data_IF_588561367237
#
_entry.id   IF_588561367237
#
_cell.length_a   1.000
_cell.length_b   1.000
_cell.length_c   1.000
_cell.angle_alpha   90.00
_cell.angle_beta   90.00
_cell.angle_gamma   90.00
#
_symmetry.space_group_name_H-M   'P 1'
#
loop_
_entity.id
_entity.type
_entity.pdbx_description
1 polymer ?
#
# COMPACT_ATOMS: atom_id res chain seq x y z
N UNK A 1 17.62 13.37 0.42
CA UNK A 1 18.21 12.61 -0.14
C UNK A 1 16.99 12.34 -1.68
N UNK A 2 17.74 12.80 -2.43
CA UNK A 2 17.01 12.80 -3.86
C UNK A 2 16.85 11.90 -4.18
N UNK A 3 15.46 10.86 -5.24
CA UNK A 3 15.56 10.20 -5.49
C UNK A 3 16.10 9.67 -6.99
N UNK A 4 16.99 8.53 -6.89
CA UNK A 4 17.70 8.04 -8.01
C UNK A 4 17.26 8.15 -9.50
N UNK A 5 18.08 8.63 -10.78
CA UNK A 5 17.05 9.05 -11.73
C UNK A 5 16.69 8.01 -12.21
N UNK A 6 15.56 7.47 -13.44
CA UNK A 6 15.15 6.32 -14.08
C UNK A 6 16.01 5.63 -14.85
N UNK A 7 16.66 6.57 -15.56
CA UNK A 7 18.05 6.20 -16.35
C UNK A 7 18.51 4.84 -15.70
N UNK A 8 18.71 4.69 -15.22
CA UNK A 8 19.93 3.98 -13.67
C UNK A 8 18.89 2.37 -13.85
N UNK A 9 17.78 2.38 -14.11
CA UNK A 9 17.22 0.96 -13.60
C UNK A 9 17.40 0.38 -15.04
N UNK A 10 17.77 -1.25 -14.80
CA UNK A 10 17.96 -2.15 -15.62
C UNK A 10 16.76 -2.16 -16.80
N UNK A 11 17.03 -2.66 -17.99
CA UNK A 11 15.47 -2.08 -19.34
C UNK A 11 14.64 -3.57 -19.03
N UNK A 12 14.91 -4.62 -18.31
CA UNK A 12 13.91 -5.36 -18.33
C UNK A 12 12.53 -4.74 -17.16
N UNK A 13 12.86 -3.65 -16.14
CA UNK A 13 12.03 -3.36 -15.11
C UNK A 13 11.31 -1.95 -15.78
N UNK A 14 11.58 -1.38 -17.14
CA UNK A 14 10.77 -0.63 -17.72
C UNK A 14 9.52 -1.09 -17.94
N UNK A 15 8.86 -1.84 -18.27
CA UNK A 15 8.11 -1.91 -18.57
C UNK A 15 6.80 -2.05 -17.43
N UNK A 16 7.41 -2.65 -16.17
CA UNK A 16 6.86 -2.45 -15.23
C UNK A 16 6.53 -0.56 -14.50
N UNK A 17 7.68 0.09 -14.94
CA UNK A 17 7.66 1.55 -14.90
C UNK A 17 6.60 2.26 -15.78
N UNK A 18 6.62 2.18 -16.96
CA UNK A 18 5.42 2.39 -17.59
C UNK A 18 4.43 1.99 -17.24
N UNK A 19 4.25 0.65 -16.57
CA UNK A 19 2.41 0.61 -16.25
C UNK A 19 2.24 0.96 -15.07
N UNK A 20 3.51 1.27 -13.68
CA UNK A 20 3.28 2.58 -12.78
C UNK A 20 2.88 3.37 -13.09
N UNK A 21 3.49 4.13 -13.86
CA UNK A 21 2.89 5.61 -14.53
C UNK A 21 1.69 5.78 -15.29
N UNK A 22 1.17 4.31 -15.42
CA UNK A 22 -0.41 4.41 -16.49
C UNK A 22 -1.22 4.10 -15.02
N UNK A 23 -0.81 3.55 -13.89
CA UNK A 23 -1.79 3.38 -12.97
C UNK A 23 -2.03 3.90 -12.11
N UNK A 24 -0.71 4.77 -11.99
CA UNK A 24 -0.71 5.45 -10.47
C UNK A 24 -0.49 7.00 -10.75
N UNK A 25 -0.30 7.46 -12.25
CA UNK A 25 0.21 8.75 -12.96
C UNK A 25 1.86 9.40 -12.54
N UNK A 26 2.26 8.49 -11.72
CA UNK A 26 3.87 8.17 -11.20
C UNK A 26 4.39 6.97 -11.33
N UNK A 27 5.84 6.41 -11.28
CA UNK A 27 6.94 5.94 -11.34
C UNK A 27 6.83 5.53 -9.35
N UNK A 28 6.09 4.77 -8.90
CA UNK A 28 6.60 4.58 -7.11
C UNK A 28 7.93 4.68 -6.96
N UNK A 29 8.23 4.65 -5.55
CA UNK A 29 9.40 4.83 -5.24
C UNK A 29 10.40 3.28 -5.23
N UNK A 30 9.59 2.37 -4.72
CA UNK A 30 10.01 1.35 -4.40
C UNK A 30 11.04 0.59 -5.82
N UNK A 31 10.41 0.30 -6.77
CA UNK A 31 10.94 0.86 -8.54
C UNK A 31 12.49 1.60 -8.79
N UNK A 32 12.24 2.67 -8.07
CA UNK A 32 13.26 3.73 -8.41
C UNK A 32 14.89 3.54 -7.08
N UNK A 33 14.19 2.53 -6.23
CA UNK A 33 15.44 1.80 -5.05
C UNK A 33 15.45 0.69 -5.47
N UNK A 34 14.45 -0.39 -4.98
CA UNK A 34 15.15 -1.51 -5.21
C UNK A 34 15.03 -2.19 -6.52
N UNK A 35 15.09 -1.43 -7.66
CA UNK A 35 14.77 -1.97 -9.05
C UNK A 35 15.86 -2.18 -9.83
N UNK A 36 17.27 -1.98 -9.11
CA UNK A 36 19.05 -2.00 -9.36
C UNK A 36 19.20 -3.78 -9.23
N UNK A 37 18.04 -4.82 -8.27
CA UNK A 37 18.19 -5.55 -8.34
C UNK A 37 16.95 -6.37 -9.00
N UNK A 38 16.81 -6.76 -10.04
CA UNK A 38 15.81 -7.21 -10.70
C UNK A 38 14.90 -8.32 -9.78
N UNK A 39 15.52 -9.40 -9.41
CA UNK A 39 15.32 -10.81 -9.14
C UNK A 39 14.36 -9.94 -7.79
N UNK A 40 15.28 -9.43 -6.64
CA UNK A 40 14.48 -9.16 -5.22
C UNK A 40 13.21 -8.25 -5.55
N UNK A 41 13.25 -6.91 -6.75
CA UNK A 41 12.49 -6.29 -6.90
C UNK A 41 10.92 -7.20 -7.20
N UNK A 42 11.24 -8.19 -8.18
CA UNK A 42 9.91 -9.35 -8.72
C UNK A 42 9.60 -10.24 -7.75
N UNK A 43 10.27 -10.56 -6.84
CA UNK A 43 9.84 -11.59 -5.69
C UNK A 43 9.44 -10.57 -4.52
N UNK A 44 9.89 -9.60 -3.77
CA UNK A 44 8.97 -8.95 -3.26
C UNK A 44 7.65 -8.11 -4.11
N UNK A 45 7.34 -7.88 -5.35
CA UNK A 45 6.35 -7.63 -5.68
C UNK A 45 5.63 -8.33 -5.69
N UNK A 46 5.89 -9.88 -5.85
CA UNK A 46 5.04 -10.73 -6.32
C UNK A 46 4.40 -11.76 -4.86
N UNK A 47 5.30 -11.01 -3.75
CA UNK A 47 4.84 -11.74 -2.58
C UNK A 47 3.61 -10.48 -2.14
N UNK A 48 4.10 -9.17 -2.65
CA UNK A 48 2.76 -8.10 -1.90
C UNK A 48 1.58 -8.49 -3.21
N UNK A 49 1.58 -9.25 -4.36
CA UNK A 49 0.74 -9.45 -5.06
C UNK A 49 -0.18 -10.34 -4.47
N UNK A 50 0.73 -11.72 -3.96
CA UNK A 50 -0.45 -12.48 -3.44
C UNK A 50 -0.77 -12.37 -1.78
N UNK A 51 -0.40 -11.08 -1.57
CA UNK A 51 -0.79 -11.02 0.08
C UNK A 51 -1.99 -10.13 -0.34
N UNK A 52 -2.59 -9.11 -1.28
CA UNK A 52 -3.17 -8.05 -2.27
C UNK A 52 -4.55 -9.17 -3.04
N UNK A 53 -4.64 -10.30 -3.13
CA UNK A 53 -5.23 -11.46 -4.06
C UNK A 53 -6.09 -11.21 -4.02
N UNK A 54 -7.38 -11.32 -4.60
CA UNK A 54 -8.32 -11.67 -4.49
C UNK A 54 -9.21 -12.44 -3.93
N UNK A 55 -8.81 -13.88 -4.31
CA UNK A 55 -9.01 -14.78 -3.23
C UNK A 55 -8.73 -15.00 -1.85
N UNK A 56 -8.12 -13.58 -0.83
CA UNK A 56 -8.11 -13.78 -0.19
C UNK A 56 -9.19 -13.99 1.09
N UNK A 57 -9.15 -14.84 1.90
CA UNK A 57 -10.37 -15.11 3.01
C UNK A 57 -10.84 -13.67 3.64
N UNK A 58 -9.98 -12.84 3.48
CA UNK A 58 -10.07 -11.22 4.54
C UNK A 58 -10.79 -10.43 3.38
N UNK A 59 -11.47 -9.61 3.95
CA UNK A 59 -11.72 -8.52 3.40
C UNK A 59 -10.82 -7.79 3.16
N UNK A 60 -10.98 -7.04 1.49
CA UNK A 60 -10.26 -6.35 1.35
C UNK A 60 -10.26 -4.72 1.75
N UNK A 61 -11.33 -4.24 2.42
CA UNK A 61 -11.13 -2.85 3.17
C UNK A 61 -10.35 -3.05 4.44
N UNK A 62 -10.78 -4.38 4.96
CA UNK A 62 -10.26 -4.24 6.49
C UNK A 62 -9.24 -4.42 5.95
N UNK A 63 -8.25 -5.54 5.19
CA UNK A 63 -6.73 -5.61 4.74
C UNK A 63 -6.19 -4.46 4.67
N UNK A 64 -6.76 -3.29 3.85
CA UNK A 64 -6.40 -1.58 3.61
C UNK A 64 -5.80 -1.41 4.87
N UNK A 65 -7.12 -1.26 5.78
CA UNK A 65 -7.69 -0.70 6.90
C UNK A 65 -5.88 -0.64 7.94
N UNK A 66 -5.96 -1.95 7.88
CA UNK A 66 -4.83 -2.84 8.60
C UNK A 66 -3.71 -2.24 8.48
N UNK A 67 -3.24 -2.37 7.10
CA UNK A 67 -1.83 -1.33 6.21
C UNK A 67 -2.09 -0.45 6.28
N UNK A 68 -2.63 0.82 6.32
CA UNK A 68 -2.90 1.90 6.46
C UNK A 68 -2.34 1.95 7.76
N UNK A 69 -3.24 1.57 9.21
CA UNK A 69 -2.98 1.59 10.42
C UNK A 69 -1.23 1.48 10.45
N UNK A 70 -1.16 0.00 10.02
CA UNK A 70 0.37 -0.01 10.33
C UNK A 70 1.52 0.80 9.58
N UNK A 71 1.19 1.17 8.63
CA UNK A 71 2.24 2.25 7.77
C UNK A 71 2.41 3.71 8.44
N UNK A 72 1.34 4.16 9.07
CA UNK A 72 0.69 5.60 10.06
C UNK A 72 1.81 5.20 11.59
N UNK A 73 1.84 3.68 12.07
CA UNK A 73 2.43 3.36 13.10
C UNK A 73 4.08 3.27 12.82
N UNK A 74 4.69 2.95 11.60
CA UNK A 74 5.66 2.68 11.17
C UNK A 74 6.85 3.86 11.07
N UNK A 75 5.38 4.86 10.78
CA UNK A 75 5.91 6.35 9.89
C UNK A 75 6.69 6.48 8.98
N UNK A 76 5.97 5.45 7.72
CA UNK A 76 6.20 5.27 6.38
C UNK A 76 5.30 6.11 5.17
N UNK A 77 6.21 7.31 4.97
CA UNK A 77 5.18 8.04 4.32
C UNK A 77 5.05 7.46 2.68
N UNK A 78 5.56 7.04 2.63
CA UNK A 78 5.05 6.04 0.81
C UNK A 78 4.08 5.01 1.42
N UNK A 79 4.25 4.20 2.64
CA UNK A 79 3.26 3.49 2.88
C UNK A 79 1.71 3.93 3.35
N UNK A 80 1.98 5.36 3.72
CA UNK A 80 0.96 5.85 4.37
C UNK A 80 -0.09 6.19 3.16
N UNK A 81 0.84 6.92 2.03
CA UNK A 81 -0.38 7.40 0.51
C UNK A 81 -0.58 6.49 -0.11
N UNK A 82 0.01 4.80 -0.40
CA UNK A 82 -0.57 4.18 -1.37
C UNK A 82 -1.66 3.37 -0.66
N UNK A 83 -1.60 3.08 0.37
CA UNK A 83 -2.83 2.62 1.47
C UNK A 83 -4.04 3.68 1.75
N UNK A 84 -3.62 4.22 1.94
CA UNK A 84 -4.67 5.88 1.52
C UNK A 84 -5.16 5.72 0.55
N UNK A 85 -4.78 5.50 -0.55
CA UNK A 85 -5.55 5.88 -2.19
C UNK A 85 -5.76 4.14 -2.21
N UNK A 86 -5.79 2.89 -1.81
CA UNK A 86 -6.24 1.14 -1.59
C UNK A 86 -7.45 1.63 -0.56
N UNK A 87 -7.29 2.48 0.44
CA UNK A 87 -8.58 2.49 1.14
C UNK A 87 -9.67 3.08 0.86
N UNK A 88 -9.25 4.46 0.21
CA UNK A 88 -10.59 5.20 -0.43
C UNK A 88 -11.15 4.72 -2.25
N UNK A 89 -10.05 3.83 -2.81
CA UNK A 89 -10.33 2.84 -3.80
C UNK A 89 -11.55 1.90 -3.16
N UNK A 90 -11.32 1.15 -2.31
CA UNK A 90 -12.20 0.12 -1.87
C UNK A 90 -13.41 0.06 -1.43
N UNK A 91 -13.49 1.55 -0.70
CA UNK A 91 -14.52 2.10 -0.06
C UNK A 91 -15.30 3.04 -0.66
N UNK A 92 -14.49 3.65 -1.88
CA UNK A 92 -15.37 4.81 -2.40
C UNK A 92 -15.34 6.25 -1.82
N UNK A 93 -14.71 5.83 -0.69
CA UNK A 93 -14.91 7.54 -0.15
C UNK A 93 -13.50 7.68 1.09
N UNK A 94 -13.33 8.59 0.94
CA UNK A 94 -11.93 9.34 2.34
C UNK A 94 -12.15 9.43 3.33
N UNK A 95 -13.67 8.95 3.74
CA UNK A 95 -14.03 9.16 5.26
C UNK A 95 -12.65 8.01 5.82
N UNK A 96 -13.34 7.01 6.18
CA UNK A 96 -12.35 6.07 6.84
C UNK A 96 -10.68 6.19 6.80
N UNK A 97 -10.13 6.54 5.21
CA UNK A 97 -8.86 6.88 5.64
C UNK A 97 -8.56 8.35 6.06
N UNK A 98 -9.40 8.94 6.45
CA UNK A 98 -9.24 10.21 7.17
C UNK A 98 -8.97 10.28 9.33
N UNK A 99 -10.16 9.01 9.15
CA UNK A 99 -10.41 8.63 10.70
C UNK A 99 -9.51 7.51 11.07
N UNK A 100 -8.95 6.73 10.18
CA UNK A 100 -8.20 5.47 10.60
C UNK A 100 -7.01 5.63 11.43
N UNK A 101 -6.46 6.65 11.95
CA UNK A 101 -5.62 7.22 12.78
C UNK A 101 -6.10 7.22 13.96
N UNK A 102 -7.56 7.72 13.99
CA UNK A 102 -8.53 7.99 15.67
C UNK A 102 -9.35 6.68 15.40
N UNK A 103 -9.43 5.68 15.06
CA UNK A 103 -10.27 4.63 14.64
C UNK A 103 -11.18 4.34 15.56
N UNK A 104 -10.60 4.25 17.18
CA UNK A 104 -11.23 3.97 18.66
C UNK A 104 -12.61 4.43 18.78
N UNK A 105 -12.33 6.24 18.30
CA UNK A 105 -13.52 7.35 18.85
C UNK A 105 -13.92 7.41 17.65
N UNK A 106 -14.07 7.04 16.35
CA UNK A 106 -15.12 7.12 15.13
C UNK A 106 -15.98 5.95 15.09
N UNK A 107 -17.18 6.15 15.03
CA UNK A 107 -18.46 5.90 14.17
C UNK A 107 -18.13 5.10 13.36
N UNK A 108 -17.41 5.18 12.24
CA UNK A 108 -17.73 4.69 10.82
C UNK A 108 -16.81 3.41 10.87
N UNK A 109 -16.64 2.68 11.80
CA UNK A 109 -15.94 1.08 11.44
C UNK A 109 -16.77 -0.09 11.97
N UNK A 110 -16.71 -0.63 12.01
CA UNK A 110 -17.66 -2.01 12.06
C UNK A 110 -17.06 -2.92 13.13
N UNK A 111 -17.37 -3.87 14.11
CA UNK A 111 -16.78 -4.40 14.83
C UNK A 111 -15.72 -5.25 14.60
N UNK A 112 -16.38 -6.08 13.40
CA UNK A 112 -15.18 -6.84 12.68
C UNK A 112 -13.59 -5.88 12.10
N UNK A 113 -13.83 -4.38 11.88
CA UNK A 113 -12.75 -3.64 11.22
C UNK A 113 -12.29 -3.32 12.42
N UNK A 114 -12.54 -2.68 13.91
CA UNK A 114 -12.15 -2.35 15.22
C UNK A 114 -11.02 -3.77 15.57
N UNK A 115 -11.62 -4.92 16.03
CA UNK A 115 -11.16 -6.06 16.24
C UNK A 115 -9.93 -6.50 15.10
N UNK A 116 -9.88 -6.11 13.88
CA UNK A 116 -8.72 -6.52 13.61
C UNK A 116 -7.63 -5.01 13.39
N UNK A 117 -7.84 -4.19 13.73
CA UNK A 117 -7.32 -2.71 13.96
C UNK A 117 -6.74 -3.04 15.54
N UNK A 118 -7.74 -3.43 16.39
CA UNK A 118 -6.78 -3.99 17.67
C UNK A 118 -5.70 -4.59 17.82
N UNK A 119 -5.99 -5.94 16.83
CA UNK A 119 -5.31 -6.81 16.85
C UNK A 119 -3.64 -6.54 15.90
N UNK A 120 -3.70 -5.61 14.92
CA UNK A 120 -3.03 -5.08 14.32
C UNK A 120 -1.66 -3.62 15.32
N UNK A 121 -2.64 -3.02 16.34
CA UNK A 121 -2.00 -2.34 17.48
C UNK A 121 -1.01 -3.43 18.30
N UNK A 122 -1.69 -4.53 18.89
CA UNK A 122 -1.18 -4.88 19.79
C UNK A 122 0.07 -5.49 19.64
#
# INVERSE_FOLDING_TARGET
MGLPPLSKIPFILRPQAWLHRRHYGEVLSPIRWWGRIPFIFYLVSMFVGWLERKRSPLDPVVRSLVSARIAQMCLCEFCVDITSMKVAERTGSTDKLLAVAGWRQSPLFSDEERLALEYAEA
#
